data_IF_140987521538
#
_entry.id   IF_140987521538
#
_cell.length_a   1.000
_cell.length_b   1.000
_cell.length_c   1.000
_cell.angle_alpha   90.00
_cell.angle_beta   90.00
_cell.angle_gamma   90.00
#
_symmetry.space_group_name_H-M   'P 1'
#
loop_
_entity.id
_entity.type
_entity.pdbx_description
1 polymer ?
#
# COMPACT_ATOMS: atom_id res chain seq x y z
N UNK A 1 -40.76 -4.08 -8.88
CA UNK A 1 -39.71 -2.89 -7.96
C UNK A 1 -39.68 -1.91 -9.46
N UNK A 2 -39.41 -0.92 -9.54
CA UNK A 2 -39.29 0.11 -10.50
C UNK A 2 -38.05 0.67 -10.68
N UNK A 3 -37.15 1.02 -11.12
CA UNK A 3 -36.20 1.65 -11.71
C UNK A 3 -35.78 2.61 -10.80
N UNK A 4 -35.11 2.89 -10.26
CA UNK A 4 -34.16 3.93 -9.31
C UNK A 4 -34.37 5.21 -10.14
N UNK A 5 -34.36 6.27 -9.52
CA UNK A 5 -34.17 7.68 -10.13
C UNK A 5 -32.35 8.13 -9.67
N UNK A 6 -31.86 8.87 -10.31
CA UNK A 6 -30.36 9.18 -9.39
C UNK A 6 -30.57 9.93 -8.12
N UNK A 7 -31.54 10.83 -8.36
CA UNK A 7 -31.49 11.65 -6.54
C UNK A 7 -31.05 9.75 -5.98
N UNK A 8 -32.54 9.06 -5.96
CA UNK A 8 -32.55 8.09 -5.50
C UNK A 8 -31.77 7.37 -5.13
N UNK A 9 -30.44 6.91 -6.05
CA UNK A 9 -29.44 6.18 -6.07
C UNK A 9 -28.50 6.97 -4.95
N UNK A 10 -28.14 8.56 -5.59
CA UNK A 10 -27.12 9.25 -4.50
C UNK A 10 -27.76 9.02 -3.27
N UNK A 11 -28.80 9.32 -2.79
CA UNK A 11 -29.47 8.89 -1.30
C UNK A 11 -28.67 8.04 -0.91
N UNK A 12 -29.43 6.54 -1.02
CA UNK A 12 -29.14 5.19 -0.97
C UNK A 12 -27.30 5.04 -1.00
N UNK A 13 -26.97 5.50 -1.85
CA UNK A 13 -24.90 5.79 -1.94
C UNK A 13 -24.42 6.42 -0.15
N UNK A 14 -25.66 7.55 -0.78
CA UNK A 14 -24.91 8.10 0.91
C UNK A 14 -25.41 7.71 2.36
N UNK A 15 -26.56 7.02 2.02
CA UNK A 15 -26.96 6.45 3.34
C UNK A 15 -26.11 4.88 3.55
N UNK A 16 -25.73 4.44 2.57
CA UNK A 16 -24.72 2.86 2.71
C UNK A 16 -23.37 3.58 3.45
N UNK A 17 -23.00 4.69 2.82
CA UNK A 17 -21.35 5.16 2.99
C UNK A 17 -21.78 5.89 4.53
N UNK A 18 -22.61 5.59 5.68
CA UNK A 18 -22.81 6.61 6.79
C UNK A 18 -21.72 6.41 7.56
N UNK A 19 -21.72 5.03 7.48
CA UNK A 19 -20.18 4.77 8.55
C UNK A 19 -18.86 5.28 8.35
N UNK A 20 -18.98 5.49 7.00
CA UNK A 20 -17.82 6.47 6.38
C UNK A 20 -17.65 7.84 6.75
N UNK A 21 -18.99 9.09 6.56
CA UNK A 21 -18.97 10.24 7.02
C UNK A 21 -19.21 10.25 8.41
N UNK A 22 -19.73 9.16 9.28
CA UNK A 22 -19.90 9.63 10.61
C UNK A 22 -18.37 9.70 11.03
N UNK A 23 -17.54 9.03 10.53
CA UNK A 23 -16.08 8.53 10.99
C UNK A 23 -15.05 9.45 10.38
N UNK A 24 -15.28 10.08 9.37
CA UNK A 24 -14.81 11.20 9.11
C UNK A 24 -15.24 12.38 9.72
N UNK A 25 -16.47 12.87 10.05
CA UNK A 25 -16.82 13.93 10.87
C UNK A 25 -16.25 14.11 12.37
N UNK A 26 -16.16 12.46 13.01
CA UNK A 26 -15.53 12.50 14.10
C UNK A 26 -14.02 12.84 13.96
N UNK A 27 -13.09 12.21 13.30
CA UNK A 27 -11.51 12.36 12.84
C UNK A 27 -11.56 14.23 12.69
N UNK A 28 -12.52 14.56 12.37
CA UNK A 28 -12.09 15.73 11.99
C UNK A 28 -12.65 16.65 12.94
N UNK A 29 -13.57 16.33 13.87
CA UNK A 29 -13.79 17.06 15.05
C UNK A 29 -13.12 16.95 15.77
N UNK A 30 -12.14 15.77 15.73
CA UNK A 30 -11.27 15.82 17.07
C UNK A 30 -9.51 15.97 16.54
N UNK A 31 -9.43 15.92 15.39
CA UNK A 31 -8.32 16.60 14.73
C UNK A 31 -8.72 18.25 15.53
N UNK A 32 -9.32 18.98 15.25
CA UNK A 32 -9.37 20.39 14.65
C UNK A 32 -9.38 20.94 16.86
N UNK A 33 -9.70 20.13 17.54
CA UNK A 33 -9.45 20.29 18.78
C UNK A 33 -8.29 20.22 19.42
N UNK A 34 -8.03 19.12 18.99
CA UNK A 34 -6.72 18.88 19.51
C UNK A 34 -5.32 19.19 18.61
N UNK A 35 -6.00 20.01 17.53
CA UNK A 35 -4.72 20.63 16.72
C UNK A 35 -3.52 21.12 17.31
N UNK A 36 -3.55 21.97 18.42
CA UNK A 36 -2.79 22.33 18.85
C UNK A 36 -1.76 21.54 20.15
N UNK A 37 -2.21 19.97 20.20
CA UNK A 37 -1.58 19.27 20.95
C UNK A 37 -1.03 18.26 19.70
N UNK A 38 -1.54 18.41 18.41
CA UNK A 38 -0.90 17.17 17.47
C UNK A 38 0.14 17.87 16.64
N UNK A 39 1.35 18.54 17.18
CA UNK A 39 2.27 18.91 15.94
C UNK A 39 2.36 19.37 14.52
N UNK A 40 3.11 18.24 14.08
CA UNK A 40 2.99 18.74 12.33
C UNK A 40 1.82 18.16 11.77
N UNK A 41 0.92 17.12 12.73
CA UNK A 41 0.13 16.74 12.12
C UNK A 41 -1.26 18.20 12.47
N UNK A 42 -1.42 18.76 13.33
CA UNK A 42 -1.85 19.94 13.13
C UNK A 42 -1.67 21.01 11.99
N UNK A 43 -0.78 21.13 11.98
CA UNK A 43 -0.47 22.13 11.00
C UNK A 43 -1.53 21.77 9.55
N UNK A 44 -1.76 20.51 9.17
CA UNK A 44 -2.62 20.37 8.13
C UNK A 44 -3.72 21.39 7.85
N UNK A 45 -4.59 21.27 9.33
CA UNK A 45 -5.30 22.01 9.54
C UNK A 45 -5.35 23.26 9.19
N UNK A 46 -4.16 23.57 8.79
CA UNK A 46 -4.26 25.49 8.64
C UNK A 46 -4.57 25.79 6.68
N UNK A 47 -4.26 24.56 6.27
CA UNK A 47 -4.43 24.89 4.56
C UNK A 47 -6.07 23.55 4.45
N UNK A 48 -6.18 25.07 3.91
CA UNK A 48 -7.82 24.05 2.91
C UNK A 48 -7.44 22.90 1.90
N UNK A 49 -6.40 22.77 1.09
CA UNK A 49 -6.09 22.38 0.55
C UNK A 49 -5.44 20.72 0.85
N UNK A 50 -4.77 21.39 2.04
CA UNK A 50 -4.83 20.12 3.10
C UNK A 50 -5.64 19.16 3.88
N UNK A 51 -6.87 19.93 4.48
CA UNK A 51 -7.73 19.69 4.72
C UNK A 51 -8.63 18.84 3.93
N UNK A 52 -8.80 19.12 2.49
CA UNK A 52 -9.63 18.45 0.82
C UNK A 52 -8.91 17.59 0.70
N UNK A 53 -7.35 17.34 0.82
CA UNK A 53 -6.99 16.00 0.58
C UNK A 53 -6.98 15.00 1.72
N UNK A 54 -6.76 15.45 2.71
CA UNK A 54 -6.77 14.56 3.85
C UNK A 54 -8.32 13.91 4.21
N UNK A 55 -9.08 15.08 3.83
CA UNK A 55 -10.73 14.23 3.63
C UNK A 55 -11.06 13.21 2.24
N UNK A 56 -9.98 13.51 1.76
CA UNK A 56 -10.66 12.09 0.33
C UNK A 56 -9.56 11.26 0.90
N UNK A 57 -8.45 11.14 1.10
CA UNK A 57 -7.54 10.14 1.80
C UNK A 57 -8.34 9.12 2.80
N UNK A 58 -8.71 10.15 3.72
CA UNK A 58 -9.06 9.37 4.89
C UNK A 58 -10.71 8.48 4.76
N UNK A 59 -11.36 9.20 3.70
CA UNK A 59 -12.38 8.29 3.27
C UNK A 59 -12.14 7.13 2.51
N UNK A 60 -11.38 6.88 1.98
CA UNK A 60 -11.08 5.99 1.11
C UNK A 60 -10.50 4.45 2.11
N UNK A 61 -10.04 5.45 3.12
CA UNK A 61 -9.40 4.48 4.15
C UNK A 61 -10.21 4.18 4.88
N UNK A 62 -11.21 5.02 5.71
CA UNK A 62 -12.66 4.55 6.04
C UNK A 62 -13.35 3.08 5.34
N UNK A 63 -13.79 3.41 3.85
CA UNK A 63 -14.11 3.15 2.84
C UNK A 63 -13.75 1.51 3.11
N UNK A 64 -12.58 1.69 3.08
CA UNK A 64 -11.84 0.00 2.72
C UNK A 64 -11.85 -0.47 4.26
N UNK A 65 -12.00 0.12 5.00
CA UNK A 65 -11.88 -1.09 7.17
C UNK A 65 -13.29 -1.22 6.80
N UNK A 66 -14.36 -0.54 6.57
CA UNK A 66 -15.36 -1.12 6.85
C UNK A 66 -16.17 -1.95 5.85
N UNK A 67 -15.51 -2.14 4.53
CA UNK A 67 -15.59 -2.92 3.43
C UNK A 67 -14.45 -4.13 3.78
N UNK A 68 -13.63 -3.83 4.16
CA UNK A 68 -12.72 -4.97 4.18
C UNK A 68 -12.69 -5.84 6.06
N UNK A 69 -12.85 -5.56 6.61
CA UNK A 69 -12.03 -5.70 8.23
C UNK A 69 -14.24 -6.09 8.13
N UNK A 70 -15.32 -5.32 8.18
CA UNK A 70 -16.01 -5.54 8.85
C UNK A 70 -17.25 -5.33 7.83
N UNK A 71 -17.33 -5.03 6.61
CA UNK A 71 -18.61 -5.80 5.49
C UNK A 71 -19.62 -5.34 5.60
N UNK A 72 -19.51 -4.13 6.41
CA UNK A 72 -20.87 -3.20 6.93
C UNK A 72 -21.70 -2.50 5.41
N UNK A 73 -20.44 -2.43 4.77
CA UNK A 73 -21.11 -1.04 3.22
C UNK A 73 -20.98 -1.54 2.02
N UNK A 74 -20.71 -2.82 2.21
CA UNK A 74 -21.02 -3.46 0.70
C UNK A 74 -22.23 -3.95 0.79
N UNK A 75 -23.06 -3.67 -0.30
CA UNK A 75 -24.39 -4.16 -0.72
C UNK A 75 -24.31 -5.50 -1.35
N UNK A 76 -23.54 -6.43 -1.83
CA UNK A 76 -23.65 -7.41 -2.64
C UNK A 76 -22.35 -7.99 -2.27
N UNK A 77 -21.98 -9.50 -1.77
CA UNK A 77 -20.27 -10.16 -2.17
C UNK A 77 -20.04 -9.55 -3.62
N UNK A 78 -18.82 -8.72 -3.91
CA UNK A 78 -18.08 -8.00 -5.15
C UNK A 78 -17.81 -9.10 -5.90
N UNK A 79 -17.81 -10.60 -5.52
CA UNK A 79 -17.55 -11.81 -6.80
C UNK A 79 -18.83 -12.30 -7.09
N UNK A 80 -19.24 -12.50 -6.27
CA UNK A 80 -21.10 -12.80 -6.78
C UNK A 80 -21.59 -12.30 -8.28
N UNK A 81 -22.04 -13.48 -9.03
CA UNK A 81 -22.87 -13.11 -10.09
C UNK A 81 -24.25 -13.60 -9.97
N UNK A 82 -24.96 -12.06 -10.37
CA UNK A 82 -26.21 -12.31 -10.02
C UNK A 82 -26.98 -12.95 -11.22
N UNK A 83 -27.74 -13.42 -11.55
CA UNK A 83 -28.78 -14.02 -12.63
C UNK A 83 -29.65 -12.78 -13.29
N UNK A 84 -29.76 -12.26 -14.66
CA UNK A 84 -30.09 -11.29 -15.10
C UNK A 84 -30.13 -9.93 -14.91
N UNK A 85 -28.65 -9.60 -14.02
CA UNK A 85 -28.07 -8.38 -13.66
C UNK A 85 -27.04 -7.84 -14.30
N UNK A 86 -26.52 -8.83 -15.44
CA UNK A 86 -25.26 -8.44 -16.29
C UNK A 86 -25.46 -7.38 -17.59
N UNK A 87 -24.85 -6.43 -17.06
CA UNK A 87 -24.75 -5.41 -18.00
C UNK A 87 -25.89 -3.87 -17.63
N UNK A 88 -26.61 -4.54 -16.43
CA UNK A 88 -27.75 -3.33 -16.16
C UNK A 88 -27.40 -2.05 -15.94
N UNK A 89 -28.61 -1.49 -16.05
CA UNK A 89 -28.09 0.04 -15.81
C UNK A 89 -27.81 0.60 -14.10
N UNK A 90 -27.49 1.58 -13.43
CA UNK A 90 -27.61 1.71 -12.27
C UNK A 90 -28.63 2.04 -11.70
N UNK A 91 -29.29 1.76 -10.55
CA UNK A 91 -30.92 1.53 -9.69
C UNK A 91 -31.37 0.58 -10.30
N UNK A 92 -30.70 -0.93 -11.23
CA UNK A 92 -31.74 -1.49 -11.51
C UNK A 92 -31.95 -2.44 -10.45
N UNK A 93 -33.55 -3.45 -9.82
CA UNK A 93 -33.69 -4.04 -8.72
C UNK A 93 -33.28 -5.24 -9.14
N UNK A 94 -32.75 -5.88 -8.36
CA UNK A 94 -32.52 -7.15 -8.18
C UNK A 94 -33.78 -7.98 -8.16
N UNK A 95 -34.33 -9.23 -9.27
CA UNK A 95 -35.00 -9.84 -9.04
C UNK A 95 -35.04 -11.00 -8.67
N UNK A 96 -36.02 -11.73 -7.25
CA UNK A 96 -35.78 -12.68 -5.76
C UNK A 96 -34.71 -12.05 -5.23
N UNK A 97 -34.37 -11.16 -4.79
CA UNK A 97 -33.32 -10.67 -3.75
C UNK A 97 -34.56 -11.18 -2.06
N UNK A 98 -33.32 -11.88 -1.63
CA UNK A 98 -33.94 -12.55 -0.25
C UNK A 98 -34.09 -11.31 0.55
N UNK A 99 -35.29 -11.92 2.05
CA UNK A 99 -35.59 -11.00 2.51
C UNK A 99 -34.43 -9.68 3.57
N UNK A 100 -33.32 -10.34 3.47
CA UNK A 100 -32.02 -10.23 3.94
C UNK A 100 -31.02 -8.85 3.13
N UNK A 101 -31.21 -9.62 1.67
CA UNK A 101 -30.49 -9.13 0.52
C UNK A 101 -30.82 -7.73 0.20
N UNK A 102 -29.50 -6.57 -0.38
CA UNK A 102 -29.88 -5.20 -0.58
C UNK A 102 -30.74 -5.57 -2.07
N UNK A 103 -31.96 -4.96 -2.67
CA UNK A 103 -33.02 -5.15 -3.14
C UNK A 103 -31.96 -4.28 -4.89
N UNK A 104 -31.25 -3.63 -4.95
CA UNK A 104 -30.66 -2.59 -5.96
C UNK A 104 -29.44 -2.91 -6.40
N UNK A 105 -29.00 -2.59 -7.48
CA UNK A 105 -27.56 -2.39 -7.75
C UNK A 105 -27.47 -1.11 -8.16
N UNK A 106 -26.76 -0.13 -6.96
CA UNK A 106 -26.73 1.03 -7.18
C UNK A 106 -26.00 1.44 -8.10
N UNK A 107 -24.57 1.31 -9.08
CA UNK A 107 -23.94 1.39 -9.80
C UNK A 107 -24.20 0.51 -11.15
N UNK A 108 -25.24 -0.02 -10.57
CA UNK A 108 -25.62 -1.28 -12.21
C UNK A 108 -24.79 -2.53 -12.30
N UNK A 109 -24.39 -3.23 -13.00
CA UNK A 109 -24.20 -4.34 -12.85
C UNK A 109 -22.69 -4.36 -14.08
N UNK A 110 -21.91 -4.94 -13.67
CA UNK A 110 -20.61 -5.22 -15.00
C UNK A 110 -20.97 -6.67 -15.67
N UNK A 111 -19.93 -7.05 -16.69
CA UNK A 111 -20.37 -7.60 -17.88
C UNK A 111 -20.64 -9.30 -17.69
N UNK A 112 -19.70 -9.88 -16.42
CA UNK A 112 -20.35 -11.15 -15.67
C UNK A 112 -21.32 -10.47 -14.33
N UNK A 113 -22.21 -9.82 -14.79
CA UNK A 113 -23.56 -9.60 -13.69
C UNK A 113 -22.69 -9.32 -11.95
N UNK A 114 -22.40 -8.94 -11.85
CA UNK A 114 -21.69 -8.34 -10.55
C UNK A 114 -21.96 -6.69 -10.09
N UNK A 115 -21.99 -6.46 -8.79
CA UNK A 115 -22.44 -5.09 -8.06
C UNK A 115 -20.96 -4.23 -8.65
N UNK A 116 -21.30 -3.32 -9.57
CA UNK A 116 -20.20 -2.46 -9.72
C UNK A 116 -19.91 -1.42 -8.56
N UNK A 117 -20.94 -1.37 -7.40
CA UNK A 117 -20.78 -0.42 -6.20
C UNK A 117 -19.42 -1.06 -5.46
N UNK A 118 -20.49 -2.52 -4.80
CA UNK A 118 -19.53 -3.37 -4.22
C UNK A 118 -17.77 -3.45 -4.65
N UNK A 119 -17.95 -3.58 -6.03
CA UNK A 119 -16.62 -4.21 -6.11
C UNK A 119 -15.88 -2.51 -6.06
N UNK A 120 -16.09 -1.44 -6.28
CA UNK A 120 -15.43 -0.16 -6.49
C UNK A 120 -15.08 -0.30 -4.98
N UNK A 121 -15.87 -0.36 -3.96
CA UNK A 121 -15.61 -0.09 -2.35
C UNK A 121 -15.03 -1.21 -2.20
N UNK A 122 -14.99 -1.96 -2.34
CA UNK A 122 -14.07 -3.41 -2.17
C UNK A 122 -12.87 -3.52 -2.83
N UNK A 123 -12.42 -2.88 -3.73
CA UNK A 123 -11.04 -2.34 -4.33
C UNK A 123 -10.32 -1.45 -3.56
N UNK A 124 -11.04 -0.70 -3.37
CA UNK A 124 -10.22 0.23 -1.97
C UNK A 124 -9.42 -0.40 -0.69
N UNK A 125 -9.88 -1.50 -0.55
CA UNK A 125 -9.35 -2.60 0.71
C UNK A 125 -8.06 -2.65 0.32
N UNK A 126 -7.60 -3.28 -1.18
CA UNK A 126 -6.23 -3.42 -2.08
C UNK A 126 -5.52 -2.13 -1.86
N UNK A 127 -5.61 -1.43 -2.44
CA UNK A 127 -4.93 -0.17 -3.11
C UNK A 127 -4.60 0.19 -1.02
N UNK A 128 -5.21 0.57 -0.23
CA UNK A 128 -4.83 1.34 1.34
C UNK A 128 -4.15 0.29 1.72
N UNK A 129 -4.33 -1.16 1.89
CA UNK A 129 -3.05 -2.14 2.60
C UNK A 129 -2.26 -2.16 1.86
N UNK A 130 -2.06 -2.46 0.51
CA UNK A 130 -0.88 -2.75 -0.61
C UNK A 130 0.06 -1.57 -0.44
N UNK A 131 -0.13 -0.61 -1.34
CA UNK A 131 0.12 0.81 -1.83
C UNK A 131 0.99 1.07 -0.21
N UNK A 132 0.38 1.50 0.94
CA UNK A 132 1.32 2.14 1.77
C UNK A 132 2.36 0.92 2.39
N UNK A 133 1.75 -0.22 2.80
CA UNK A 133 3.06 -1.50 2.74
C UNK A 133 3.54 -1.35 2.13
N UNK A 134 3.78 -1.76 0.64
CA UNK A 134 5.02 -2.32 -0.04
C UNK A 134 5.89 -0.50 -0.16
N UNK A 135 5.05 0.41 -0.19
CA UNK A 135 6.03 1.72 0.15
C UNK A 135 6.98 1.68 1.18
N UNK A 136 6.14 1.37 2.68
CA UNK A 136 6.83 1.51 3.54
C UNK A 136 8.26 -0.08 3.91
N UNK A 137 8.50 -0.74 3.09
CA UNK A 137 9.19 -1.66 2.97
C UNK A 137 9.80 -1.73 2.00
N UNK A 138 10.00 -0.75 1.05
CA UNK A 138 10.65 0.03 -0.26
C UNK A 138 11.91 1.33 0.73
N UNK A 139 10.82 1.77 1.75
CA UNK A 139 11.59 2.84 2.24
C UNK A 139 12.76 1.84 3.70
N UNK A 140 11.83 1.25 4.12
CA UNK A 140 13.02 0.26 4.84
C UNK A 140 14.41 -0.22 3.93
N UNK A 141 14.03 -0.90 2.93
CA UNK A 141 15.02 -1.31 2.14
C UNK A 141 16.25 0.09 1.24
N UNK A 142 15.52 1.32 0.91
CA UNK A 142 16.37 2.67 0.47
C UNK A 142 16.58 3.03 1.73
N UNK A 143 16.21 2.94 2.89
CA UNK A 143 17.07 3.69 4.11
C UNK A 143 17.90 3.16 4.29
N UNK A 144 18.11 1.43 4.52
CA UNK A 144 19.24 0.60 5.51
C UNK A 144 20.12 0.86 4.52
N UNK A 145 19.87 0.95 2.77
CA UNK A 145 21.22 1.26 1.75
C UNK A 145 21.51 2.44 1.49
N UNK A 146 20.51 2.86 1.83
CA UNK A 146 21.14 4.66 1.28
C UNK A 146 21.58 5.83 2.12
N UNK A 147 21.45 5.58 3.44
CA UNK A 147 22.28 5.92 4.61
C UNK A 147 23.62 5.60 4.84
N UNK A 148 24.21 4.51 4.58
CA UNK A 148 25.41 3.38 4.68
C UNK A 148 26.22 4.61 3.22
N UNK A 149 25.59 4.46 2.38
CA UNK A 149 26.10 4.81 0.92
C UNK A 149 26.66 6.38 1.10
N UNK A 150 25.48 7.04 1.49
CA UNK A 150 25.92 8.59 1.55
C UNK A 150 26.59 8.76 2.68
N UNK A 151 27.04 8.12 3.71
CA UNK A 151 27.30 8.38 4.82
C UNK A 151 28.79 7.68 4.57
N UNK A 152 29.45 6.82 4.12
CA UNK A 152 30.70 6.38 4.27
C UNK A 152 31.21 7.17 2.77
N UNK A 153 30.31 6.64 1.66
CA UNK A 153 30.93 7.24 0.14
C UNK A 153 31.66 6.23 -0.66
N UNK A 154 32.52 6.53 -1.02
CA UNK A 154 33.69 5.77 -1.52
C UNK A 154 33.01 4.45 -2.23
N UNK A 155 33.60 3.32 -2.42
CA UNK A 155 33.31 2.10 -3.68
C UNK A 155 31.79 1.44 -2.91
N UNK A 156 31.25 1.30 -1.40
CA UNK A 156 30.14 0.75 -1.10
C UNK A 156 29.20 1.97 -1.99
N UNK A 157 29.33 3.32 -2.06
CA UNK A 157 28.44 4.00 -2.33
C UNK A 157 28.51 4.00 -4.27
N UNK A 158 29.63 3.95 -4.90
CA UNK A 158 29.50 3.39 -6.33
C UNK A 158 28.87 1.90 -6.51
N UNK A 159 29.06 0.96 -5.61
CA UNK A 159 28.41 -0.67 -5.83
C UNK A 159 26.94 0.00 -5.93
N UNK A 160 26.44 0.36 -4.76
CA UNK A 160 24.99 0.50 -4.20
C UNK A 160 24.08 1.16 -5.44
N UNK A 161 25.19 2.49 -5.58
CA UNK A 161 24.69 3.72 -6.63
C UNK A 161 24.39 2.73 -8.03
N UNK A 162 25.35 1.82 -9.13
CA UNK A 162 25.40 1.58 -10.15
C UNK A 162 24.19 0.39 -10.10
N UNK A 163 23.78 -0.28 -8.91
CA UNK A 163 22.82 -1.24 -8.65
C UNK A 163 21.65 -0.49 -8.85
N UNK A 164 21.55 0.44 -8.27
CA UNK A 164 20.38 1.31 -8.07
C UNK A 164 20.14 2.01 -9.58
N UNK A 165 21.04 2.33 -10.33
CA UNK A 165 20.81 3.36 -11.58
C UNK A 165 20.16 2.14 -12.66
N UNK A 166 21.10 0.66 -12.71
CA UNK A 166 20.84 -0.17 -13.42
C UNK A 166 19.43 -1.00 -13.72
N UNK A 167 18.93 -0.74 -12.33
CA UNK A 167 17.33 -1.08 -12.24
C UNK A 167 16.64 0.52 -12.68
N UNK A 168 16.72 1.01 -12.39
CA UNK A 168 15.98 2.75 -13.22
C UNK A 168 16.52 3.16 -14.75
N UNK A 169 17.23 2.76 -15.17
CA UNK A 169 17.66 2.15 -16.38
C UNK A 169 16.40 1.61 -17.19
N UNK A 170 15.82 0.95 -16.70
CA UNK A 170 14.53 -0.04 -17.19
C UNK A 170 13.45 0.73 -16.92
N UNK A 171 12.60 0.86 -18.12
CA UNK A 171 11.00 1.27 -18.13
C UNK A 171 10.05 1.16 -16.72
N UNK A 172 10.07 1.70 -16.41
CA UNK A 172 9.27 1.11 -15.18
C UNK A 172 8.36 0.14 -15.17
N UNK A 173 7.10 0.94 -15.93
CA UNK A 173 5.92 0.18 -16.69
C UNK A 173 6.55 -1.48 -17.19
N UNK A 174 7.40 -1.49 -18.17
CA UNK A 174 8.18 -2.59 -19.06
C UNK A 174 8.65 -3.82 -17.64
N UNK A 175 9.44 -2.91 -16.45
CA UNK A 175 10.00 -3.89 -15.42
C UNK A 175 8.92 -4.92 -15.23
N UNK A 176 7.85 -4.19 -14.40
CA UNK A 176 7.14 -4.57 -13.58
C UNK A 176 5.89 -4.99 -14.48
N UNK A 177 5.87 -5.07 -15.58
CA UNK A 177 4.81 -6.17 -16.85
C UNK A 177 6.10 -7.30 -17.25
N UNK A 178 7.20 -7.25 -16.74
CA UNK A 178 7.96 -8.22 -16.89
C UNK A 178 7.90 -9.43 -15.95
N UNK A 179 8.22 -8.60 -14.59
CA UNK A 179 7.99 -9.25 -13.04
C UNK A 179 6.61 -10.45 -12.79
N UNK A 180 5.57 -9.26 -13.27
CA UNK A 180 4.52 -9.86 -12.97
C UNK A 180 4.11 -11.24 -13.94
N UNK A 181 4.80 -11.32 -15.05
CA UNK A 181 4.10 -12.07 -16.11
C UNK A 181 4.25 -13.89 -15.63
N UNK A 182 3.09 -14.72 -16.14
CA UNK A 182 3.19 -15.59 -15.37
C UNK A 182 4.45 -16.40 -15.84
N UNK A 183 5.23 -16.39 -16.45
CA UNK A 183 6.13 -17.25 -16.72
C UNK A 183 7.24 -16.95 -15.92
N UNK A 184 7.32 -15.71 -15.51
CA UNK A 184 8.54 -15.43 -14.35
C UNK A 184 7.89 -15.74 -13.00
N UNK A 185 6.25 -15.59 -12.74
CA UNK A 185 6.30 -16.29 -11.54
C UNK A 185 6.58 -17.93 -11.42
N UNK A 186 5.81 -18.94 -12.53
CA UNK A 186 6.52 -20.21 -12.39
C UNK A 186 7.96 -20.18 -12.42
N UNK A 187 9.28 -19.54 -12.03
CA UNK A 187 10.10 -19.18 -12.15
C UNK A 187 10.55 -19.57 -10.13
N UNK A 188 9.52 -19.37 -9.35
CA UNK A 188 9.51 -18.80 -8.22
C UNK A 188 10.52 -17.51 -8.38
N UNK A 189 11.04 -16.76 -8.95
CA UNK A 189 12.02 -15.87 -9.37
C UNK A 189 10.88 -14.58 -7.87
N UNK A 190 9.19 -14.44 -7.89
CA UNK A 190 9.21 -13.94 -7.03
C UNK A 190 9.29 -13.75 -5.60
N UNK A 191 9.48 -15.43 -5.33
CA UNK A 191 9.91 -15.99 -3.73
C UNK A 191 11.18 -15.50 -3.67
N UNK A 192 11.98 -15.76 -4.38
CA UNK A 192 13.54 -15.44 -3.87
C UNK A 192 13.73 -13.64 -4.10
N UNK A 193 13.15 -12.82 -4.50
CA UNK A 193 13.09 -11.53 -4.47
C UNK A 193 12.15 -11.18 -3.12
N UNK A 194 11.03 -12.09 -3.38
CA UNK A 194 10.66 -11.15 -1.58
C UNK A 194 11.57 -11.99 -0.30
N UNK A 195 12.22 -12.81 -0.54
CA UNK A 195 13.37 -13.39 0.76
C UNK A 195 14.46 -12.21 0.94
N UNK A 196 14.99 -11.71 -0.40
CA UNK A 196 15.74 -10.90 -0.29
C UNK A 196 15.40 -9.25 0.61
N UNK A 197 14.02 -9.00 -0.29
CA UNK A 197 13.78 -7.73 0.42
C UNK A 197 12.93 -7.67 1.72
N UNK A 198 12.23 -8.66 1.80
CA UNK A 198 11.67 -8.84 3.44
C UNK A 198 12.45 -8.98 4.17
N UNK A 199 14.11 -9.68 3.97
CA UNK A 199 14.75 -9.07 5.06
C UNK A 199 15.43 -7.52 5.49
N UNK A 200 15.20 -6.78 4.43
CA UNK A 200 15.03 -5.22 4.86
C UNK A 200 14.83 -5.08 5.97
N UNK A 201 13.22 -4.71 6.43
CA UNK A 201 12.78 -4.75 7.74
C UNK A 201 13.42 -5.21 8.85
N UNK A 202 13.78 -6.35 8.73
CA UNK A 202 14.63 -7.52 10.31
C UNK A 202 15.54 -6.34 10.27
N UNK A 203 16.49 -6.20 9.10
CA UNK A 203 17.96 -5.58 9.30
C UNK A 203 17.42 -4.05 9.76
N UNK A 204 16.76 -3.75 9.01
CA UNK A 204 16.54 -1.99 9.59
C UNK A 204 15.95 -2.02 11.31
N UNK A 205 14.62 -3.19 11.72
CA UNK A 205 14.21 -3.12 13.06
C UNK A 205 15.69 -3.29 14.07
N UNK A 206 16.53 -4.24 13.52
CA UNK A 206 17.58 -4.91 14.43
C UNK A 206 18.60 -3.64 14.62
N UNK A 207 18.87 -3.24 13.78
CA UNK A 207 19.85 -1.74 13.55
C UNK A 207 19.09 -0.82 14.15
N UNK A 208 18.33 -0.35 14.11
CA UNK A 208 17.30 0.52 14.96
C UNK A 208 17.56 0.48 16.51
N UNK A 209 16.98 -0.80 17.11
CA UNK A 209 17.22 -1.49 17.92
C UNK A 209 18.51 -1.78 18.56
N UNK A 210 19.17 -1.96 18.14
CA UNK A 210 20.70 -2.05 18.58
C UNK A 210 21.14 -0.79 18.92
N UNK A 211 21.22 -0.21 17.91
CA UNK A 211 21.73 1.70 17.77
C UNK A 211 21.25 2.32 18.99
N UNK A 212 19.90 2.35 19.61
CA UNK A 212 19.44 2.95 20.65
C UNK A 212 19.55 2.27 21.73
N UNK A 213 19.44 0.56 21.86
CA UNK A 213 20.01 0.46 22.96
C UNK A 213 21.49 -0.29 23.69
N UNK A 214 22.61 -0.08 22.90
CA UNK A 214 24.02 0.03 23.02
C UNK A 214 24.11 -0.06 24.42
N UNK A 215 23.50 0.47 25.24
CA UNK A 215 24.40 1.29 26.20
C UNK A 215 23.64 0.02 27.33
N UNK A 216 22.13 -0.22 27.56
CA UNK A 216 21.62 -0.97 28.37
C UNK A 216 21.37 -2.61 27.35
N UNK A 217 22.92 -3.32 27.96
CA UNK A 217 22.57 -4.83 27.04
C UNK A 217 21.53 -5.24 26.99
N UNK A 218 21.02 -5.76 28.67
CA UNK A 218 19.95 -6.83 29.04
C UNK A 218 18.84 -6.63 28.21
N UNK A 219 18.27 -4.84 28.02
CA UNK A 219 17.04 -4.31 28.10
C UNK A 219 17.30 -4.44 26.29
N UNK A 220 17.83 -4.21 25.87
CA UNK A 220 18.10 -4.20 24.31
C UNK A 220 18.07 -5.68 23.95
N UNK A 221 18.80 -6.78 24.67
CA UNK A 221 18.73 -8.15 23.87
C UNK A 221 17.24 -8.66 24.14
N UNK A 222 16.54 -8.12 25.53
CA UNK A 222 14.49 -8.94 25.57
C UNK A 222 14.34 -7.90 24.43
N UNK A 223 14.39 -7.25 23.85
CA UNK A 223 13.46 -5.98 22.94
C UNK A 223 13.84 -6.60 22.12
N UNK A 224 15.26 -6.73 21.22
CA UNK A 224 15.74 -7.40 20.09
C UNK A 224 14.78 -8.55 19.99
N UNK A 225 15.30 -9.47 20.82
CA UNK A 225 14.73 -11.05 20.37
C UNK A 225 13.41 -11.51 20.45
N UNK A 226 12.43 -10.26 21.30
CA UNK A 226 11.20 -10.05 21.34
C UNK A 226 10.56 -9.47 19.97
N UNK A 227 11.00 -8.60 19.45
CA UNK A 227 11.26 -7.94 18.05
C UNK A 227 11.36 -8.92 17.13
N UNK A 228 12.61 -9.71 17.33
CA UNK A 228 12.98 -10.48 16.19
C UNK A 228 12.28 -12.07 15.75
N UNK A 229 11.86 -12.34 16.90
CA UNK A 229 11.09 -13.31 16.77
C UNK A 229 9.24 -12.60 15.97
N UNK A 230 8.93 -12.09 16.34
CA UNK A 230 7.84 -11.44 15.38
C UNK A 230 8.14 -11.16 14.26
N UNK A 231 8.89 -10.43 13.82
CA UNK A 231 9.21 -9.92 12.01
C UNK A 231 9.85 -11.15 11.74
N UNK A 232 10.72 -12.09 12.36
CA UNK A 232 10.94 -13.36 11.59
C UNK A 232 9.44 -14.24 11.36
N UNK A 233 8.56 -14.35 12.66
CA UNK A 233 7.36 -14.91 12.16
C UNK A 233 6.62 -14.45 10.92
N UNK A 234 6.62 -12.97 10.83
CA UNK A 234 5.77 -12.53 9.70
C UNK A 234 6.75 -12.68 8.48
N UNK A 235 7.83 -12.27 8.45
CA UNK A 235 8.18 -12.71 7.32
C UNK A 235 8.81 -14.10 6.66
N UNK A 236 8.57 -15.20 7.48
CA UNK A 236 8.23 -16.81 7.30
C UNK A 236 6.95 -16.89 6.41
N UNK A 237 6.00 -16.29 7.21
CA UNK A 237 4.20 -16.17 6.97
C UNK A 237 3.83 -15.16 5.42
N UNK A 238 4.58 -14.35 5.20
CA UNK A 238 4.72 -13.49 4.13
C UNK A 238 5.53 -14.47 3.06
N UNK A 239 6.45 -15.21 3.19
CA UNK A 239 7.44 -15.44 1.76
C UNK A 239 6.67 -17.07 1.46
N UNK A 240 5.89 -17.53 2.48
CA UNK A 240 5.18 -18.80 2.31
C UNK A 240 3.86 -18.47 1.18
N UNK A 241 3.69 -19.21 0.17
CA UNK A 241 2.86 -19.08 -0.69
C UNK A 241 1.95 -20.52 -0.82
N UNK A 242 0.48 -20.54 -1.18
CA UNK A 242 0.30 -21.97 -1.15
C UNK A 242 0.85 -22.53 -2.09
N UNK A 243 1.32 -24.00 -2.23
CA UNK A 243 2.43 -24.46 -3.13
C UNK A 243 3.46 -24.04 -3.02
N UNK A 244 3.93 -23.12 -2.67
CA UNK A 244 5.46 -22.99 -2.37
C UNK A 244 6.80 -24.48 -2.25
N UNK A 245 7.51 -24.75 -2.72
CA UNK A 245 8.74 -25.51 -2.78
C UNK A 245 9.56 -25.46 -1.53
N UNK A 246 8.91 -24.84 -0.72
CA UNK A 246 10.11 -24.31 0.53
C UNK A 246 9.24 -24.99 1.85
N UNK A 247 9.19 -26.37 1.87
CA UNK A 247 8.89 -27.06 2.57
C UNK A 247 8.68 -26.79 4.36
N UNK A 248 10.14 -25.88 4.53
CA UNK A 248 10.38 -25.60 5.80
C UNK A 248 9.48 -25.07 6.99
N UNK A 249 9.09 -24.51 5.93
CA UNK A 249 7.84 -23.08 6.68
C UNK A 249 6.20 -23.01 6.79
N UNK A 250 6.32 -24.37 6.15
CA UNK A 250 4.39 -25.20 5.87
C UNK A 250 3.70 -25.00 7.12
N UNK A 251 4.37 -24.92 8.38
CA UNK A 251 3.94 -24.90 9.82
C UNK A 251 3.66 -23.55 10.05
N UNK A 252 3.73 -22.57 9.67
CA UNK A 252 3.39 -21.34 10.28
C UNK A 252 2.86 -20.78 9.28
N UNK A 253 1.57 -20.86 8.63
CA UNK A 253 1.20 -19.70 7.96
C UNK A 253 0.14 -18.85 8.66
N UNK A 254 0.60 -17.77 9.20
CA UNK A 254 -0.33 -16.57 10.29
C UNK A 254 -1.01 -15.52 8.96
N UNK A 255 -0.71 -16.04 7.49
CA UNK A 255 -1.55 -15.03 6.35
C UNK A 255 -1.46 -15.90 5.01
N UNK A 256 -2.96 -16.41 4.68
CA UNK A 256 -2.49 -16.75 3.74
C UNK A 256 -2.77 -15.64 1.85
N UNK A 257 -1.09 -15.32 1.85
CA UNK A 257 -0.85 -14.93 0.57
C UNK A 257 -1.04 -15.36 -0.72
N UNK A 258 -1.58 -15.27 -1.33
CA UNK A 258 -1.97 -15.46 -2.93
C UNK A 258 -1.09 -14.92 -3.86
N UNK A 259 0.08 -15.88 -4.12
CA UNK A 259 1.34 -15.87 -5.11
C UNK A 259 1.10 -14.64 -5.58
N UNK A 260 -0.29 -14.41 -6.72
CA UNK A 260 -0.38 -13.12 -7.20
C UNK A 260 0.09 -11.84 -6.63
N UNK A 261 -1.01 -11.94 -6.05
CA UNK A 261 -0.49 -10.56 -4.61
C UNK A 261 0.74 -10.51 -3.95
N UNK A 262 1.39 -11.17 -3.77
CA UNK A 262 2.74 -11.79 -3.55
C UNK A 262 3.66 -11.41 -4.51
N UNK A 263 3.53 -11.39 -5.60
CA UNK A 263 4.22 -11.10 -6.88
C UNK A 263 4.34 -9.15 -7.33
N UNK A 264 3.16 -8.81 -6.84
CA UNK A 264 2.69 -7.39 -7.29
C UNK A 264 3.29 -6.84 -6.04
N UNK A 265 3.64 -7.43 -4.53
CA UNK A 265 3.78 -6.67 -3.47
C UNK A 265 5.44 -6.18 -3.83
N UNK A 266 5.57 -7.90 -4.10
CA UNK A 266 7.26 -7.75 -4.39
C UNK A 266 7.96 -6.91 -5.48
N UNK A 267 7.32 -6.91 -6.26
CA UNK A 267 7.85 -6.12 -7.74
C UNK A 267 7.53 -4.38 -7.36
N UNK A 268 6.64 -4.14 -6.76
CA UNK A 268 6.57 -2.56 -6.23
C UNK A 268 7.42 -2.35 -5.15
N UNK A 269 7.45 -3.15 -4.42
CA UNK A 269 8.89 -3.28 -3.70
C UNK A 269 9.77 -3.14 -4.49
N UNK A 270 10.74 -3.97 -5.00
CA UNK A 270 11.96 -3.65 -5.85
C UNK A 270 11.98 -2.10 -7.12
N UNK A 271 10.96 -2.28 -7.47
CA UNK A 271 11.00 -1.25 -8.33
C UNK A 271 11.22 0.53 -7.88
N UNK A 272 10.62 0.74 -6.64
CA UNK A 272 10.22 1.48 -5.59
C UNK A 272 11.76 1.96 -4.39
N UNK A 273 12.31 0.77 -4.37
CA UNK A 273 13.66 0.69 -3.53
C UNK A 273 14.58 1.68 -4.06
N UNK A 274 15.34 1.39 -5.24
CA UNK A 274 16.29 2.55 -5.99
C UNK A 274 16.30 3.62 -5.64
N UNK A 275 14.87 4.02 -5.79
CA UNK A 275 14.16 5.91 -5.86
C UNK A 275 14.25 6.58 -4.71
N UNK A 276 13.99 5.98 -3.55
CA UNK A 276 14.10 5.94 -2.32
C UNK A 276 15.87 5.90 -1.59
N UNK A 277 16.23 5.01 -2.00
CA UNK A 277 17.85 4.94 -2.06
C UNK A 277 18.93 6.39 -2.36
N UNK A 278 17.88 6.76 -3.87
CA UNK A 278 18.73 7.72 -4.12
C UNK A 278 18.46 9.06 -3.49
N UNK A 279 17.34 9.25 -2.86
CA UNK A 279 16.50 10.32 -2.19
C UNK A 279 17.32 10.17 -0.85
N UNK A 280 17.40 9.01 -0.20
CA UNK A 280 17.66 8.87 1.54
C UNK A 280 19.88 9.11 1.35
N UNK A 281 20.15 8.33 0.22
CA UNK A 281 21.77 9.12 -0.31
C UNK A 281 21.74 10.16 -0.21
N UNK A 282 21.48 11.14 -1.18
CA UNK A 282 21.69 12.11 -1.00
C UNK A 282 21.24 13.03 0.21
N UNK A 283 20.45 13.07 0.64
CA UNK A 283 19.73 13.38 2.25
C UNK A 283 21.30 13.13 3.41
N UNK A 284 21.74 12.02 3.27
CA UNK A 284 22.46 11.81 4.09
C UNK A 284 24.14 12.59 3.95
N UNK A 285 24.59 12.54 2.60
CA UNK A 285 25.42 13.22 2.08
C UNK A 285 25.53 14.58 2.33
N UNK A 286 24.11 15.49 2.48
CA UNK A 286 23.95 16.97 2.44
C UNK A 286 24.16 17.01 4.49
N UNK A 287 23.41 16.17 5.06
CA UNK A 287 23.45 16.51 6.24
C UNK A 287 24.54 16.01 6.84
N UNK A 288 25.32 14.93 6.66
CA UNK A 288 26.76 13.85 7.66
C UNK A 288 27.52 15.38 7.33
N UNK A 289 27.68 16.79 6.62
CA UNK A 289 28.55 17.46 7.22
C UNK A 289 28.05 18.86 7.87
N UNK A 290 26.84 18.78 8.59
CA UNK A 290 26.73 19.61 9.64
C UNK A 290 27.13 19.52 10.81
N UNK A 291 27.48 20.85 11.44
CA UNK A 291 27.93 20.84 12.94
C UNK A 291 27.86 19.58 14.14
N UNK A 292 26.20 19.58 13.84
CA UNK A 292 25.76 18.77 15.46
C UNK A 292 26.48 17.12 14.85
N UNK A 293 26.65 16.46 13.60
CA UNK A 293 26.97 15.50 13.08
C UNK A 293 28.46 15.50 13.70
N UNK A 294 29.52 16.47 13.56
CA UNK A 294 30.42 16.45 14.04
C UNK A 294 30.48 16.43 15.55
N UNK A 295 29.99 17.11 15.98
CA UNK A 295 29.72 17.01 17.52
C UNK A 295 29.46 15.36 17.99
N UNK A 296 28.69 14.88 17.29
CA UNK A 296 28.06 13.17 17.36
C UNK A 296 29.49 12.49 17.53
N UNK A 297 30.18 12.88 16.60
CA UNK A 297 31.00 11.76 16.40
C UNK A 297 32.63 12.17 17.31
N UNK A 298 32.23 13.56 17.90
CA UNK A 298 33.31 13.80 18.88
C UNK A 298 33.04 13.23 20.47
N UNK A 299 31.40 12.92 20.45
CA UNK A 299 31.04 12.60 21.63
C UNK A 299 31.54 10.82 21.35
N UNK A 300 31.82 10.08 20.20
CA UNK A 300 32.13 9.20 20.45
C UNK A 300 31.25 8.03 19.63
N UNK A 301 30.12 8.37 19.12
CA UNK A 301 28.33 7.93 19.18
C UNK A 301 28.98 7.06 17.69
N UNK A 302 28.11 5.78 18.15
CA UNK A 302 28.74 4.68 16.84
C UNK A 302 28.38 5.51 15.57
N UNK A 303 29.14 4.59 14.30
CA UNK A 303 28.44 5.70 12.77
C UNK A 303 26.60 4.67 12.83
N UNK A 304 25.97 3.91 12.79
CA UNK A 304 24.75 3.73 13.36
C UNK A 304 23.88 4.32 13.93
N UNK A 305 24.66 4.75 15.17
CA UNK A 305 23.42 5.79 15.72
C UNK A 305 23.49 7.05 15.26
N UNK A 306 24.91 7.85 14.45
CA UNK A 306 24.93 8.90 13.99
C UNK A 306 23.71 8.75 12.83
N UNK A 307 23.60 7.99 12.05
CA UNK A 307 22.55 7.73 10.59
C UNK A 307 21.45 7.67 10.98
N UNK A 308 20.82 7.00 12.16
CA UNK A 308 19.59 6.82 12.65
C UNK A 308 19.28 8.00 13.69
N UNK A 309 19.82 8.65 14.57
CA UNK A 309 19.23 9.20 15.36
C UNK A 309 20.05 10.61 15.02
N UNK A 310 21.06 11.01 14.19
CA UNK A 310 21.62 12.84 14.33
C UNK A 310 20.74 12.86 12.99
N UNK A 311 20.96 11.90 11.50
CA UNK A 311 20.82 12.06 10.52
C UNK A 311 19.68 11.60 9.77
N UNK A 312 18.65 10.60 9.87
CA UNK A 312 17.65 10.53 9.65
C UNK A 312 16.86 11.23 10.14
N UNK A 313 16.02 11.92 11.39
CA UNK A 313 15.52 12.67 12.16
C UNK A 313 15.41 14.20 11.43
N UNK A 314 16.25 14.48 10.92
CA UNK A 314 16.56 15.43 9.96
C UNK A 314 16.17 16.21 8.93
N UNK A 315 16.51 14.39 8.13
CA UNK A 315 15.82 14.12 7.06
C UNK A 315 13.98 13.73 7.00
N UNK A 316 13.82 14.20 8.01
CA UNK A 316 12.53 13.60 7.64
C UNK A 316 11.52 14.06 7.41
N UNK A 317 11.22 15.17 6.87
CA UNK A 317 10.88 16.32 6.22
C UNK A 317 11.07 15.96 4.86
N UNK A 318 11.53 16.23 4.00
CA UNK A 318 11.89 15.17 2.54
C UNK A 318 11.46 14.05 2.58
N UNK A 319 11.61 13.03 3.52
CA UNK A 319 11.40 11.62 3.45
C UNK A 319 9.91 11.15 3.25
N UNK A 320 9.21 12.28 4.66
CA UNK A 320 7.58 12.11 4.77
C UNK A 320 6.63 12.60 3.50
N UNK A 321 7.24 13.90 3.12
CA UNK A 321 6.82 13.86 1.58
C UNK A 321 7.16 13.31 0.60
N UNK A 322 8.41 12.79 0.51
CA UNK A 322 8.20 11.40 -0.65
C UNK A 322 7.46 10.26 -0.51
N UNK A 323 7.40 9.90 0.96
CA UNK A 323 6.69 8.89 1.04
C UNK A 323 5.37 8.80 1.00
N UNK A 324 4.17 10.17 1.14
CA UNK A 324 2.77 10.30 0.89
C UNK A 324 2.78 10.29 -0.68
N UNK A 325 3.63 10.51 -1.68
CA UNK A 325 3.68 10.66 -3.08
C UNK A 325 3.52 9.64 -3.75
N UNK A 326 4.59 8.85 -3.21
CA UNK A 326 4.94 7.38 -3.37
C UNK A 326 4.47 6.23 -3.35
N UNK A 327 3.03 6.48 -1.83
CA UNK A 327 1.75 5.69 -2.27
C UNK A 327 1.04 6.11 -2.92
N UNK A 328 1.05 7.37 -3.45
CA UNK A 328 -0.30 8.02 -4.66
C UNK A 328 0.04 7.08 -6.13
N UNK A 329 1.98 7.32 -6.22
CA UNK A 329 2.11 6.66 -7.61
C UNK A 329 2.00 4.71 -7.66
N UNK A 330 2.31 4.49 -6.60
CA UNK A 330 2.04 2.83 -6.28
C UNK A 330 0.51 2.77 -6.48
N UNK A 331 -0.26 3.31 -5.90
CA UNK A 331 -1.51 3.19 -6.06
C UNK A 331 -2.40 3.44 -7.72
N UNK A 332 -1.63 4.42 -8.70
CA UNK A 332 -1.97 4.24 -9.95
C UNK A 332 -1.36 3.22 -10.71
N UNK A 333 0.27 2.99 -10.33
CA UNK A 333 0.38 2.10 -10.70
C UNK A 333 0.04 0.47 -10.62
N UNK A 334 -0.56 0.37 -9.35
CA UNK A 334 -1.58 -0.81 -8.95
C UNK A 334 -2.63 -0.60 -9.79
N UNK A 335 -3.19 0.11 -10.19
CA UNK A 335 -4.42 0.39 -11.10
C UNK A 335 -4.10 -0.02 -12.41
N UNK A 336 -3.31 0.47 -12.87
CA UNK A 336 -2.03 0.11 -14.06
C UNK A 336 -2.09 -1.47 -14.43
N UNK A 337 -1.55 -2.12 -13.52
CA UNK A 337 -1.81 -3.42 -13.69
C UNK A 337 -2.67 -4.13 -13.58
N UNK A 338 -4.16 -3.73 -12.72
CA UNK A 338 -5.11 -4.06 -12.83
C UNK A 338 -5.70 -4.37 -14.09
N UNK A 339 -5.83 -2.97 -15.23
CA UNK A 339 -6.00 -2.68 -16.23
C UNK A 339 -5.25 -3.58 -17.13
N UNK A 340 -4.09 -4.01 -16.84
CA UNK A 340 -3.51 -4.96 -18.63
C UNK A 340 -3.59 -6.47 -17.71
N UNK A 341 -4.49 -6.66 -16.32
CA UNK A 341 -5.08 -8.28 -16.12
C UNK A 341 -3.67 -8.64 -16.03
N UNK A 342 -3.10 -8.07 -14.56
CA UNK A 342 -1.45 -8.76 -14.43
C UNK A 342 -1.67 -9.02 -12.64
N UNK A 343 -0.98 -9.70 -12.70
CA UNK A 343 -0.36 -10.09 -11.31
C UNK A 343 -1.69 -10.21 -9.86
N UNK A 344 -2.99 -9.68 -9.99
CA UNK A 344 -3.98 -10.08 -9.41
C UNK A 344 -4.95 -11.10 -9.79
N UNK A 345 -5.34 -11.75 -9.18
CA UNK A 345 -6.72 -12.88 -9.50
C UNK A 345 -7.73 -11.94 -10.34
N UNK A 346 -8.10 -12.38 -11.82
CA UNK A 346 -9.01 -11.52 -12.57
C UNK A 346 -10.24 -11.17 -12.04
N UNK A 347 -10.90 -12.01 -10.89
CA UNK A 347 -11.82 -12.21 -10.10
C UNK A 347 -11.78 -11.13 -9.39
N UNK A 348 -10.43 -10.75 -9.06
CA UNK A 348 -10.21 -9.84 -7.64
C UNK A 348 -11.34 -8.78 -7.80
N UNK A 349 -12.23 -7.97 -6.85
CA UNK A 349 -12.70 -6.79 -6.80
C UNK A 349 -11.46 -5.57 -6.97
N UNK A 350 -10.62 -5.31 -8.28
CA UNK A 350 -9.73 -3.79 -8.25
C UNK A 350 -10.19 -3.57 -9.01
N UNK A 351 -9.85 -1.81 -8.83
CA UNK A 351 -10.32 -0.46 -10.11
C UNK A 351 -9.97 -1.15 -10.97
N UNK A 352 -8.49 -1.05 -11.44
CA UNK A 352 -7.98 -1.65 -12.99
C UNK A 352 -8.52 -2.59 -13.70
N UNK A 353 -8.86 -3.84 -12.77
CA UNK A 353 -9.59 -4.96 -13.52
C UNK A 353 -11.04 -4.77 -13.83
N UNK A 354 -11.55 -3.69 -12.91
CA UNK A 354 -13.06 -3.43 -13.23
C UNK A 354 -13.04 -2.34 -14.28
N UNK A 355 -12.27 -1.61 -14.67
CA UNK A 355 -12.00 -0.72 -15.82
C UNK A 355 -12.03 -1.36 -16.69
N UNK A 356 -11.29 -2.38 -17.08
CA UNK A 356 -10.47 -3.21 -18.23
C UNK A 356 -11.76 -4.06 -18.54
N UNK A 357 -12.45 -4.44 -17.75
CA UNK A 357 -13.83 -5.60 -18.53
C UNK A 357 -14.88 -3.93 -18.97
N UNK A 358 -14.89 -3.45 -18.05
CA UNK A 358 -15.81 -2.40 -18.59
C UNK A 358 -15.71 -1.38 -20.13
N UNK A 359 -14.60 -1.49 -20.19
CA UNK A 359 -14.30 -0.23 -20.87
C UNK A 359 -14.21 -0.94 -22.66
N UNK A 360 -14.74 -2.29 -22.77
CA UNK A 360 -14.52 -3.11 -24.00
C UNK A 360 -16.38 -2.90 -24.16
N UNK A 361 -17.19 -2.43 -23.66
CA UNK A 361 -18.75 -1.92 -23.75
C UNK A 361 -19.37 -0.46 -23.42
N UNK A 362 -17.89 0.16 -23.55
CA UNK A 362 -18.00 1.62 -22.65
C UNK A 362 -18.85 2.56 -23.67
N UNK A 363 -19.07 2.76 -24.53
CA UNK A 363 -19.74 3.25 -25.72
C UNK A 363 -21.52 3.00 -25.35
N UNK A 364 -21.76 1.81 -25.24
CA UNK A 364 -23.54 1.04 -24.42
C UNK A 364 -23.57 1.21 -23.17
N UNK A 365 -22.80 0.78 -22.37
CA UNK A 365 -22.50 0.88 -21.06
C UNK A 365 -21.34 1.34 -19.99
N UNK A 366 -21.40 2.59 -20.02
CA UNK A 366 -20.01 3.33 -19.41
C UNK A 366 -20.11 3.12 -17.98
N UNK A 367 -20.99 2.67 -17.33
CA UNK A 367 -21.18 3.14 -15.78
C UNK A 367 -19.86 2.02 -14.84
N UNK A 368 -20.04 0.69 -15.90
CA UNK A 368 -18.60 -0.31 -15.17
C UNK A 368 -17.30 0.50 -15.26
N UNK A 369 -17.04 0.97 -15.87
CA UNK A 369 -15.60 1.59 -16.03
C UNK A 369 -15.44 3.07 -15.66
N UNK A 370 -16.89 3.51 -15.69
CA UNK A 370 -16.71 4.86 -14.95
C UNK A 370 -17.01 5.66 -13.91
N UNK A 371 -17.02 4.26 -12.91
CA UNK A 371 -17.69 4.25 -11.52
C UNK A 371 -16.07 4.01 -10.91
N UNK A 372 -15.46 3.19 -11.14
CA UNK A 372 -14.08 3.01 -10.25
C UNK A 372 -12.99 3.80 -11.07
N UNK A 373 -13.44 5.15 -12.28
CA UNK A 373 -12.34 6.16 -12.62
C UNK A 373 -12.02 7.09 -12.16
N UNK A 374 -13.35 7.30 -11.17
CA UNK A 374 -13.32 8.76 -10.75
C UNK A 374 -13.48 8.36 -9.10
#
# INVERSE_FOLDING_TARGET
MELLSWGEIIIRILMQLMPVWISLVVLFALSILYKRRLGLYGKLFDSTIGMIGFAIVMFWVFAGFYAGALDLILTHDPLSQVSGMKNKVPGTPMRGAEENEYSYFLLGGDTLARDVFSRMIAGSTVVIVIAPLATLFAFMAGITLGLPAGYYGGRLDTALSFAANLILAFPVILLFYLLVTPEIRLTGMPQYMAAVLFAFPLIFCTVLINSRLYIVPQKRNIVLSGVLFVLLMLYISLINEDGSKITLFNAIDLFNVDGGLLTVFVSVVFVNSPTVFRIVRGLAMDIKTRDYVAAAQTRGEGPWYIMLWEILPNARGPLIVDFCLRIGYTTILLGTLGFFGLGLEPESPNWGATINEGRKLLSIYPHPALAPSF
#
